data_IF_980276806676
#
_entry.id   IF_980276806676
#
_cell.length_a   1.000
_cell.length_b   1.000
_cell.length_c   1.000
_cell.angle_alpha   90.00
_cell.angle_beta   90.00
_cell.angle_gamma   90.00
#
_symmetry.space_group_name_H-M   'P 1'
#
loop_
_entity.id
_entity.type
_entity.pdbx_description
1 polymer ?
#
# COMPACT_ATOMS: atom_id res chain seq x y z
N UNK A 1 7.65 -2.53 24.80
CA UNK A 1 6.20 -2.83 24.95
C UNK A 1 5.73 -3.14 23.98
N UNK A 2 5.06 -4.41 23.58
CA UNK A 2 4.19 -5.10 22.21
C UNK A 2 3.12 -4.31 21.77
N UNK A 3 2.80 -3.89 20.94
CA UNK A 3 1.45 -2.97 20.79
C UNK A 3 1.09 -3.39 19.19
N UNK A 4 0.08 -3.19 18.90
CA UNK A 4 -0.36 -3.72 17.35
C UNK A 4 0.36 -2.64 15.87
N UNK A 5 1.28 -1.57 16.52
CA UNK A 5 2.37 -0.91 15.44
C UNK A 5 3.35 -1.62 15.47
N UNK A 6 3.58 -2.62 16.29
CA UNK A 6 5.16 -3.40 16.42
C UNK A 6 4.95 -5.04 16.34
N UNK A 7 4.09 -5.28 16.28
CA UNK A 7 3.52 -7.16 16.34
C UNK A 7 3.91 -7.17 15.36
N UNK A 8 4.73 -8.21 14.33
CA UNK A 8 5.00 -9.25 13.80
C UNK A 8 3.50 -9.65 12.96
N UNK A 9 3.46 -9.45 11.41
CA UNK A 9 2.38 -10.00 11.08
C UNK A 9 2.20 -11.47 10.76
N UNK A 10 1.19 -12.20 10.83
CA UNK A 10 1.32 -13.51 10.25
C UNK A 10 1.57 -13.40 8.60
N UNK A 11 2.27 -14.50 8.66
CA UNK A 11 2.62 -15.13 7.44
C UNK A 11 1.82 -14.67 6.12
N UNK A 12 0.70 -15.29 6.28
CA UNK A 12 -0.27 -15.37 5.37
C UNK A 12 -0.61 -13.67 4.94
N UNK A 13 -0.72 -12.81 6.17
CA UNK A 13 -0.97 -11.47 5.54
C UNK A 13 0.00 -11.05 4.73
N UNK A 14 -0.93 -10.35 2.90
CA UNK A 14 0.01 -10.13 2.04
C UNK A 14 0.32 -8.86 2.33
N UNK A 15 1.74 -7.98 1.80
CA UNK A 15 2.39 -7.15 2.03
C UNK A 15 2.56 -6.21 0.28
N UNK A 16 2.80 -5.34 0.63
CA UNK A 16 3.12 -4.42 -0.96
C UNK A 16 4.75 -5.05 -1.04
N UNK A 17 4.74 -4.89 -2.18
CA UNK A 17 6.37 -5.62 -3.06
C UNK A 17 6.83 -4.45 -3.33
N UNK A 18 6.25 -3.64 -3.46
CA UNK A 18 7.11 -2.11 -4.19
C UNK A 18 8.05 -1.62 -2.86
N UNK A 19 9.07 -0.46 -3.29
CA UNK A 19 9.97 0.04 -2.37
C UNK A 19 8.59 1.19 -1.93
N UNK A 20 7.92 1.09 -0.80
CA UNK A 20 7.52 2.55 -0.16
C UNK A 20 8.56 3.55 -0.31
N UNK A 21 9.78 3.39 -0.16
CA UNK A 21 10.56 5.17 0.39
C UNK A 21 10.54 5.73 -1.25
N UNK A 22 10.73 4.72 -2.08
CA UNK A 22 10.88 5.26 -3.68
C UNK A 22 9.17 6.00 -4.22
N UNK A 23 8.38 6.13 -3.38
CA UNK A 23 6.91 6.68 -3.88
C UNK A 23 7.00 7.88 -3.43
N UNK A 24 6.36 8.25 -4.77
CA UNK A 24 6.11 10.28 -4.72
C UNK A 24 4.74 10.56 -4.64
N UNK A 25 4.27 11.26 -3.48
CA UNK A 25 2.64 12.18 -3.75
C UNK A 25 2.24 12.74 -4.85
N UNK A 26 1.29 11.84 -5.99
CA UNK A 26 1.41 12.11 -7.05
C UNK A 26 -0.91 12.77 -6.99
N UNK A 27 -1.46 11.93 -5.61
CA UNK A 27 -2.73 12.10 -5.61
C UNK A 27 -3.30 12.55 -4.35
N UNK A 28 -4.15 13.57 -4.41
CA UNK A 28 -4.64 14.02 -3.44
C UNK A 28 -5.95 13.27 -3.15
N UNK A 29 -6.30 13.06 -1.98
CA UNK A 29 -7.85 12.52 -1.76
C UNK A 29 -8.50 13.04 -0.67
N UNK A 30 -9.50 13.91 -0.76
CA UNK A 30 -10.47 14.37 0.05
C UNK A 30 -11.68 13.96 1.06
N UNK A 31 -11.32 13.51 1.93
CA UNK A 31 -12.83 12.81 2.22
C UNK A 31 -12.12 11.22 2.42
N UNK A 32 -11.63 10.75 3.45
CA UNK A 32 -10.47 9.33 3.42
C UNK A 32 -11.75 8.23 4.50
N UNK A 33 -12.11 7.94 3.89
CA UNK A 33 -13.30 6.83 4.37
C UNK A 33 -12.89 5.41 4.05
N UNK A 34 -14.08 4.74 4.53
CA UNK A 34 -13.77 3.20 4.36
C UNK A 34 -13.73 2.45 2.84
N UNK A 35 -14.90 3.72 2.36
CA UNK A 35 -14.63 3.10 0.39
C UNK A 35 -13.79 3.39 -0.62
N UNK A 36 -13.01 4.61 -0.27
CA UNK A 36 -11.65 5.20 -0.32
C UNK A 36 -10.67 3.99 -0.62
N UNK A 37 -10.31 4.17 0.61
CA UNK A 37 -9.21 2.79 1.20
C UNK A 37 -9.38 1.31 0.29
N UNK A 38 -10.93 1.14 -0.11
CA UNK A 38 -10.93 -0.36 -0.40
C UNK A 38 -11.16 -0.42 -1.74
N UNK A 39 -11.20 0.78 -2.32
CA UNK A 39 -11.37 1.16 -4.15
C UNK A 39 -10.37 1.91 -4.43
N UNK A 40 -10.05 3.02 -4.48
CA UNK A 40 -9.44 3.61 -4.67
C UNK A 40 -7.83 3.56 -4.39
N UNK A 41 -7.57 3.23 -3.34
CA UNK A 41 -6.37 3.00 -2.36
C UNK A 41 -5.47 1.42 -2.99
N UNK A 42 -6.77 0.39 -2.90
CA UNK A 42 -6.50 -0.74 -3.55
C UNK A 42 -6.05 -1.00 -5.50
N UNK A 43 -7.03 -0.26 -5.69
CA UNK A 43 -6.36 0.05 -7.18
C UNK A 43 -5.54 0.37 -7.70
N UNK A 44 -4.77 1.63 -6.85
CA UNK A 44 -3.77 2.01 -6.90
C UNK A 44 -2.43 1.15 -6.49
N UNK A 45 -2.52 0.59 -4.99
CA UNK A 45 -1.71 -0.40 -4.78
C UNK A 45 -1.48 -1.74 -5.85
N UNK A 46 -2.70 -2.32 -6.28
CA UNK A 46 -2.35 -2.89 -7.52
C UNK A 46 -1.88 -2.33 -8.92
N UNK A 47 -1.99 -1.27 -9.32
CA UNK A 47 -1.25 -1.02 -10.27
C UNK A 47 0.63 -0.29 -9.70
N UNK A 48 0.65 0.06 -8.44
CA UNK A 48 2.30 -0.30 -7.86
C UNK A 48 2.92 -1.17 -8.06
N UNK A 49 1.78 -2.15 -7.47
CA UNK A 49 2.29 -3.75 -7.46
C UNK A 49 2.90 -4.36 -8.97
N UNK A 50 1.99 -4.40 -9.72
CA UNK A 50 2.48 -4.45 -11.44
C UNK A 50 3.23 -3.78 -11.69
N UNK A 51 3.66 -2.66 -11.66
CA UNK A 51 4.82 -1.66 -11.77
C UNK A 51 6.12 -2.13 -11.07
N UNK A 52 6.36 -2.47 -10.26
CA UNK A 52 7.39 -3.47 -9.42
C UNK A 52 7.78 -4.63 -9.61
N UNK A 53 6.58 -5.14 -10.33
CA UNK A 53 7.35 -6.89 -11.10
C UNK A 53 8.16 -6.65 -12.39
N UNK A 54 7.26 -5.56 -12.72
CA UNK A 54 7.60 -5.06 -14.29
C UNK A 54 9.06 -4.77 -14.53
N UNK A 55 9.79 -4.01 -13.14
CA UNK A 55 11.04 -3.35 -13.08
C UNK A 55 10.71 -1.92 -13.60
N UNK A 56 9.66 -1.81 -13.67
CA UNK A 56 9.30 -0.40 -13.92
C UNK A 56 9.27 0.83 -12.38
N UNK A 57 10.83 1.44 -12.20
CA UNK A 57 11.23 2.25 -11.21
C UNK A 57 9.88 3.15 -11.05
#
# INVERSE_FOLDING_TARGET
MNTIANQPLPADVQQPSYDRSALRSRIVHIGFGAFHRAHQALLTDGCLTVRARLGAV
#
